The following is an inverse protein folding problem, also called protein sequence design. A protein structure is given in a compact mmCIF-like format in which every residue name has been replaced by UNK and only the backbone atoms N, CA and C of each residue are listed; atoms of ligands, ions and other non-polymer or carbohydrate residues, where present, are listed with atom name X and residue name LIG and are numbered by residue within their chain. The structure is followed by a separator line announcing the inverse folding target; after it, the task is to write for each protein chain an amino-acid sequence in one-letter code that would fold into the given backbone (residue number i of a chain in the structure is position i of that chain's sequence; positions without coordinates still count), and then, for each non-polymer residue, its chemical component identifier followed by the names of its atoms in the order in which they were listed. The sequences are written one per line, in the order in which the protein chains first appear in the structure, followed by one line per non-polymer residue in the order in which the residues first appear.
data_IF_753143396341
#
_entry.id   IF_753143396341
#
_cell.length_a   1.000
_cell.length_b   1.000
_cell.length_c   1.000
_cell.angle_alpha   90.00
_cell.angle_beta   90.00
_cell.angle_gamma   90.00
#
_symmetry.space_group_name_H-M   'P 1'
#
loop_
_entity.id
_entity.type
_entity.pdbx_description
1 polymer ?
#
# COMPACT_ATOMS: atom_id res chain seq x y z
N UNK A 1 -22.12 -35.58 -5.39
CA UNK A 1 -23.76 -35.54 -4.65
C UNK A 1 -23.93 -33.97 -4.71
N UNK A 2 -25.27 -33.30 -4.78
CA UNK A 2 -25.26 -32.25 -5.49
C UNK A 2 -26.04 -31.25 -4.72
N UNK A 3 -25.66 -30.27 -3.70
CA UNK A 3 -26.15 -29.55 -2.90
C UNK A 3 -26.50 -27.73 -3.89
N UNK A 4 -27.73 -27.37 -3.57
CA UNK A 4 -27.86 -25.90 -3.94
C UNK A 4 -28.23 -25.57 -2.69
N UNK A 5 -27.70 -24.54 -3.06
CA UNK A 5 -27.72 -22.72 -2.12
C UNK A 5 -28.07 -21.34 -2.86
N UNK A 6 -28.93 -20.42 -2.45
CA UNK A 6 -28.79 -19.64 -3.32
C UNK A 6 -29.00 -19.13 -4.73
N UNK A 7 -28.81 -20.60 -5.61
CA UNK A 7 -28.94 -20.24 -7.31
C UNK A 7 -28.19 -20.19 -8.01
N UNK A 8 -26.70 -20.66 -6.99
CA UNK A 8 -25.64 -20.74 -7.75
C UNK A 8 -24.74 -22.11 -7.64
N UNK A 9 -24.42 -22.50 -8.96
CA UNK A 9 -24.09 -23.73 -9.28
C UNK A 9 -22.52 -23.89 -8.72
N UNK A 10 -22.05 -24.36 -7.54
CA UNK A 10 -20.61 -24.92 -7.75
C UNK A 10 -20.28 -26.06 -8.17
N UNK A 11 -19.23 -26.32 -9.03
CA UNK A 11 -18.69 -27.31 -10.02
C UNK A 11 -17.72 -28.00 -9.06
N UNK A 12 -17.05 -27.52 -8.06
CA UNK A 12 -16.20 -28.51 -7.54
C UNK A 12 -16.42 -27.97 -5.98
N UNK A 13 -15.62 -29.42 -4.94
CA UNK A 13 -15.30 -28.48 -3.72
C UNK A 13 -14.25 -27.95 -3.43
N UNK A 14 -14.04 -27.47 -4.20
CA UNK A 14 -12.27 -26.38 -4.28
C UNK A 14 -13.01 -24.90 -3.59
N UNK A 15 -14.47 -24.69 -5.03
CA UNK A 15 -14.82 -23.32 -5.19
C UNK A 15 -15.79 -23.22 -3.62
N UNK A 16 -15.60 -24.25 -2.67
CA UNK A 16 -16.18 -23.79 -1.09
C UNK A 16 -15.37 -23.14 -0.18
N UNK A 17 -13.91 -23.28 -0.52
CA UNK A 17 -13.56 -23.53 0.71
C UNK A 17 -13.16 -21.46 1.07
N UNK A 18 -14.40 -21.18 1.45
CA UNK A 18 -13.97 -19.75 2.32
C UNK A 18 -12.44 -20.08 3.25
N UNK A 19 -11.64 -18.55 2.62
CA UNK A 19 -10.53 -18.62 2.98
C UNK A 19 -10.74 -18.15 4.42
N UNK A 20 -10.14 -19.50 5.51
CA UNK A 20 -10.59 -19.27 6.49
C UNK A 20 -9.16 -18.96 7.80
N UNK A 21 -8.56 -18.05 6.93
CA UNK A 21 -7.58 -17.05 7.10
C UNK A 21 -7.80 -15.49 6.63
N UNK A 22 -8.28 -14.95 7.86
CA UNK A 22 -8.51 -13.76 7.33
C UNK A 22 -7.08 -12.49 7.29
N UNK A 23 -6.69 -13.21 6.76
CA UNK A 23 -4.98 -12.55 6.52
C UNK A 23 -5.63 -12.02 4.91
N UNK A 24 -5.54 -11.10 4.63
CA UNK A 24 -5.32 -10.29 3.35
C UNK A 24 -4.66 -10.97 2.74
N UNK A 25 -3.97 -11.59 0.90
CA UNK A 25 -2.90 -12.00 0.69
C UNK A 25 -2.10 -11.06 1.19
N UNK A 26 -0.96 -11.18 1.43
CA UNK A 26 0.29 -10.89 1.93
C UNK A 26 0.83 -10.23 0.27
N UNK A 27 0.61 -8.97 0.04
CA UNK A 27 1.16 -8.58 -1.62
C UNK A 27 1.99 -7.46 -1.04
N UNK A 28 3.44 -8.21 -0.89
CA UNK A 28 4.84 -7.81 -0.95
C UNK A 28 4.91 -6.81 -1.31
N UNK A 29 5.07 -7.40 -2.78
CA UNK A 29 5.14 -6.22 -4.29
C UNK A 29 4.15 -5.01 -4.16
N UNK A 30 3.00 -4.86 -3.74
CA UNK A 30 2.57 -3.76 -3.12
C UNK A 30 2.72 -2.53 -2.42
N UNK A 31 3.63 -3.28 -1.05
CA UNK A 31 4.09 -2.47 -0.02
C UNK A 31 5.44 -1.50 -0.76
N UNK A 32 5.78 -2.68 -1.09
CA UNK A 32 7.36 -1.52 -2.15
C UNK A 32 7.14 -0.87 -3.42
N UNK A 33 5.98 -1.12 -3.71
CA UNK A 33 5.20 -0.03 -4.77
C UNK A 33 4.91 1.02 -4.05
N UNK A 34 4.04 1.05 -2.99
CA UNK A 34 3.65 2.47 -2.08
C UNK A 34 5.05 2.63 -1.26
N UNK A 35 5.78 2.63 -0.75
CA UNK A 35 7.06 2.60 0.06
C UNK A 35 7.66 3.54 -1.34
N UNK A 36 8.08 3.59 -2.21
CA UNK A 36 8.88 4.10 -3.03
C UNK A 36 7.62 5.58 -3.18
N UNK A 37 6.54 5.80 -3.27
CA UNK A 37 6.00 7.30 -3.61
C UNK A 37 5.96 7.48 -2.10
N UNK A 38 5.39 7.01 -0.93
CA UNK A 38 5.45 7.61 -0.09
C UNK A 38 6.21 7.95 0.65
N UNK A 39 7.69 6.97 0.71
CA UNK A 39 8.49 7.17 1.97
C UNK A 39 7.99 6.33 3.07
N UNK A 40 9.51 6.02 3.75
CA UNK A 40 9.20 5.33 5.03
C UNK A 40 9.34 6.15 6.09
N UNK A 41 9.01 5.42 7.27
CA UNK A 41 9.41 6.44 8.40
C UNK A 41 10.86 6.53 9.10
N UNK A 42 11.43 7.62 9.37
CA UNK A 42 12.85 7.35 9.56
C UNK A 42 13.75 7.70 8.53
N UNK A 43 13.30 8.20 7.38
CA UNK A 43 13.75 8.14 6.32
C UNK A 43 14.75 9.92 6.01
N UNK A 44 16.39 9.95 6.15
CA UNK A 44 16.65 11.04 5.68
C UNK A 44 16.38 12.12 4.48
N UNK A 45 16.87 13.26 4.34
CA UNK A 45 16.55 14.32 3.44
C UNK A 45 17.26 13.72 2.25
N UNK A 46 18.24 13.00 2.58
CA UNK A 46 18.59 12.35 1.30
C UNK A 46 18.53 11.26 0.63
N UNK A 47 17.97 10.35 1.59
CA UNK A 47 17.31 9.27 0.95
C UNK A 47 15.67 9.36 0.24
N UNK A 48 14.98 10.50 0.81
CA UNK A 48 13.75 11.02 0.45
C UNK A 48 14.22 11.88 -1.29
N UNK A 49 15.29 12.56 -1.18
CA UNK A 49 15.66 12.84 -2.32
C UNK A 49 16.13 11.88 -3.62
N UNK A 50 16.86 10.61 -2.80
CA UNK A 50 17.07 9.68 -4.27
C UNK A 50 15.80 8.90 -4.18
N UNK A 51 15.08 8.61 -3.21
CA UNK A 51 13.31 8.25 -3.44
C UNK A 51 12.84 8.65 -4.17
N UNK A 52 12.75 9.90 -4.12
CA UNK A 52 12.04 10.79 -4.92
C UNK A 52 12.38 10.88 -6.57
N UNK A 53 13.55 11.29 -6.74
CA UNK A 53 14.08 10.60 -8.20
C UNK A 53 13.90 9.20 -8.58
N UNK A 54 14.03 8.22 -8.23
CA UNK A 54 13.67 7.08 -8.68
C UNK A 54 12.09 6.90 -8.74
N UNK A 55 11.31 7.45 -8.07
CA UNK A 55 10.03 7.01 -7.81
C UNK A 55 9.63 8.15 -9.31
N UNK A 56 10.31 9.07 -10.00
CA UNK A 56 9.83 9.95 -11.10
C UNK A 56 10.42 9.36 -11.86
N UNK A 57 11.05 8.37 -11.88
CA UNK A 57 11.39 7.30 -13.18
C UNK A 57 10.69 6.66 -13.16
N UNK A 58 10.37 5.86 -12.49
CA UNK A 58 8.95 4.72 -12.26
C UNK A 58 8.05 5.34 -12.96
N UNK A 59 7.64 6.67 -12.38
CA UNK A 59 6.43 7.26 -13.37
C UNK A 59 6.45 7.72 -14.52
N UNK A 60 7.38 7.72 -14.90
CA UNK A 60 7.96 8.44 -16.63
C UNK A 60 7.81 6.59 -17.32
N UNK A 61 8.24 5.96 -17.19
CA UNK A 61 7.87 5.02 -17.63
C UNK A 61 6.56 4.15 -17.46
N UNK A 62 5.97 4.03 -16.29
CA UNK A 62 4.89 3.79 -16.43
C UNK A 62 3.29 4.69 -17.48
N UNK A 63 4.03 5.88 -17.58
CA UNK A 63 3.37 6.68 -18.68
C UNK A 63 3.57 6.39 -19.79
N UNK A 64 4.93 6.47 -20.03
CA UNK A 64 5.17 5.55 -21.54
C UNK A 64 4.43 4.62 -21.80
N UNK A 65 4.17 3.31 -20.94
CA UNK A 65 3.61 2.21 -21.16
C UNK A 65 2.30 1.87 -21.36
N UNK A 66 1.95 3.71 -20.63
CA UNK A 66 -0.13 3.44 -20.35
C UNK A 66 -1.31 3.38 -21.74
N UNK A 67 -0.17 3.89 -22.57
CA UNK A 67 -0.49 3.71 -24.43
C UNK A 67 -1.16 2.24 -24.74
N UNK A 68 -0.37 1.11 -24.36
CA UNK A 68 -0.28 -0.02 -24.31
C UNK A 68 -0.92 -1.10 -24.04
N UNK A 69 -0.67 -0.62 -22.55
CA UNK A 69 -1.20 -1.68 -20.97
C UNK A 69 -1.98 -0.81 -19.82
N UNK A 70 -3.17 -1.35 -19.63
CA UNK A 70 -4.12 -0.70 -19.17
C UNK A 70 -3.95 -0.76 -17.70
N UNK A 71 -2.97 -1.99 -17.02
CA UNK A 71 -2.36 -1.88 -15.69
C UNK A 71 -1.23 -0.71 -15.21
N UNK A 72 -0.34 -0.64 -16.22
CA UNK A 72 -0.08 0.34 -16.50
C UNK A 72 -0.50 2.10 -16.50
N UNK A 73 -1.25 2.17 -17.04
CA UNK A 73 -2.38 3.19 -17.13
C UNK A 73 -2.96 3.32 -15.56
N UNK A 74 -3.11 2.41 -15.16
CA UNK A 74 -3.66 2.61 -14.02
C UNK A 74 -3.09 2.46 -12.39
N UNK A 75 -1.75 2.50 -13.05
CA UNK A 75 -0.49 2.33 -11.95
C UNK A 75 0.10 3.42 -12.19
N UNK A 76 0.24 4.37 -12.92
CA UNK A 76 0.82 5.83 -13.75
C UNK A 76 -0.19 6.80 -12.73
N UNK A 77 -2.01 6.15 -12.60
CA UNK A 77 -2.47 7.39 -11.98
C UNK A 77 -2.87 6.92 -10.79
N UNK A 78 -2.45 5.79 -10.12
CA UNK A 78 -2.41 6.00 -8.94
C UNK A 78 -0.86 6.43 -7.97
N UNK A 79 0.02 6.15 -8.81
CA UNK A 79 1.43 6.57 -8.72
C UNK A 79 1.51 8.17 -8.14
N UNK A 80 0.62 8.78 -9.27
CA UNK A 80 0.76 10.27 -9.18
C UNK A 80 0.13 10.90 -7.86
N UNK A 81 -1.09 9.88 -7.61
CA UNK A 81 -1.83 10.00 -6.33
C UNK A 81 -0.82 10.19 -5.09
N UNK A 82 -0.30 9.05 -5.06
CA UNK A 82 0.78 8.85 -4.36
C UNK A 82 1.53 9.86 -4.00
N UNK A 83 2.35 9.97 -5.06
CA UNK A 83 3.37 11.68 -4.89
C UNK A 83 2.37 12.65 -4.37
N UNK A 84 1.58 13.05 -4.44
CA UNK A 84 0.55 14.29 -3.82
C UNK A 84 0.25 14.12 -2.36
N UNK A 85 0.11 12.86 -1.71
CA UNK A 85 -0.12 12.32 -0.53
C UNK A 85 1.15 13.21 0.18
N UNK A 86 1.25 14.10 1.31
CA UNK A 86 2.20 14.13 2.29
C UNK A 86 1.53 13.05 3.64
N UNK A 87 2.82 12.15 3.86
CA UNK A 87 2.32 11.42 5.32
C UNK A 87 2.12 12.07 6.39
N UNK A 88 0.73 12.36 7.07
CA UNK A 88 1.04 12.75 8.59
C UNK A 88 1.93 12.19 9.46
N UNK A 89 2.95 13.52 9.66
CA UNK A 89 4.05 12.75 10.99
C UNK A 89 2.98 12.47 12.26
N UNK A 90 3.02 11.42 12.28
CA UNK A 90 2.45 11.00 13.47
C UNK A 90 3.29 11.47 14.92
N UNK A 91 3.12 12.33 15.30
CA UNK A 91 2.98 13.26 16.82
C UNK A 91 2.99 12.36 18.11
N UNK A 92 2.95 11.29 17.71
CA UNK A 92 2.75 10.27 19.42
C UNK A 92 3.93 9.84 19.95
N UNK A 93 5.42 10.55 18.97
CA UNK A 93 6.33 10.23 19.75
C UNK A 93 6.77 11.02 20.41
N UNK A 94 6.39 11.97 21.38
CA UNK A 94 6.83 13.02 22.00
C UNK A 94 5.71 13.29 23.34
N UNK A 95 5.26 12.51 23.30
CA UNK A 95 4.24 12.77 24.91
C UNK A 95 4.57 11.79 25.70
N UNK A 96 6.04 11.00 25.92
CA UNK A 96 6.42 10.36 27.23
C UNK A 96 7.30 11.20 28.06
N UNK A 97 7.31 12.84 28.39
CA UNK A 97 7.57 13.58 29.39
C UNK A 97 7.01 12.79 30.79
N UNK A 98 7.74 12.24 31.66
CA UNK A 98 7.33 11.60 32.52
C UNK A 98 6.84 12.46 33.83
N UNK A 99 5.80 12.69 33.70
CA UNK A 99 4.47 13.62 35.02
C UNK A 99 5.66 13.58 36.20
N UNK A 100 6.08 14.22 36.67
CA UNK A 100 7.03 14.06 37.81
C UNK A 100 5.99 14.92 39.15
N UNK A 101 4.98 14.01 39.15
CA UNK A 101 4.05 14.36 40.57
C UNK A 101 4.94 14.11 42.03
N UNK A 102 4.74 16.08 42.27
CA UNK A 102 5.13 16.24 43.49
C UNK A 102 3.45 17.26 44.26
N UNK A 103 3.08 16.54 44.89
CA UNK A 103 1.83 17.00 45.85
C UNK A 103 2.86 17.29 46.91
N UNK A 104 2.48 18.83 47.37
CA UNK A 104 2.98 18.93 48.51
C UNK A 104 1.84 19.09 49.66
#
# INVERSE_FOLDING_TARGET
MRTYVGGQEAVNDAEFTEPADGAEPEMPMLEDFCQLFLGVLGETEEQRAVRRAAAGDVLEELRELSGADEVAMLNALYAERLMNVVPMRNRAVRAHAPWSGKAA
#
